data_IF_314104653756
#
_entry.id   IF_314104653756
#
_cell.length_a   1.000
_cell.length_b   1.000
_cell.length_c   1.000
_cell.angle_alpha   90.00
_cell.angle_beta   90.00
_cell.angle_gamma   90.00
#
_symmetry.space_group_name_H-M   'P 1'
#
loop_
_entity.id
_entity.type
_entity.pdbx_description
1 polymer ?
#
# COMPACT_ATOMS: atom_id res chain seq x y z
N UNK A 1 7.96 -3.87 17.02
CA UNK A 1 7.15 -2.94 16.88
C UNK A 1 6.01 -3.46 16.75
N UNK A 2 4.70 -2.76 17.52
CA UNK A 2 3.32 -3.39 17.44
C UNK A 2 2.38 -2.82 16.48
N UNK A 3 1.85 -3.72 15.64
CA UNK A 3 1.06 -3.27 14.36
C UNK A 3 0.14 -2.20 14.50
N UNK A 4 -0.39 -1.28 14.21
CA UNK A 4 -1.32 0.01 14.48
C UNK A 4 -3.11 -0.84 13.69
N UNK A 5 -2.58 -1.30 12.79
CA UNK A 5 -3.92 -1.65 11.70
C UNK A 5 -3.84 -3.30 11.31
N UNK A 6 -4.83 -3.51 10.61
CA UNK A 6 -4.62 -5.11 10.33
C UNK A 6 -5.40 -5.13 9.07
N UNK A 7 -5.12 -5.43 8.15
CA UNK A 7 -5.17 -5.90 6.62
C UNK A 7 -5.43 -7.66 6.62
N UNK A 8 -6.53 -8.31 5.76
CA UNK A 8 -6.32 -9.24 6.16
C UNK A 8 -5.86 -10.47 4.73
N UNK A 9 -5.23 -11.63 4.51
CA UNK A 9 -5.56 -12.63 3.15
C UNK A 9 -5.08 -13.68 3.69
N UNK A 10 -5.92 -14.42 3.27
CA UNK A 10 -5.83 -16.00 2.89
C UNK A 10 -5.18 -16.55 2.28
N UNK A 11 -4.02 -17.11 2.81
CA UNK A 11 -3.71 -18.37 1.66
C UNK A 11 -3.63 -19.74 1.99
N UNK A 12 -3.49 -20.53 0.71
CA UNK A 12 -3.33 -22.07 1.58
C UNK A 12 -2.17 -22.58 2.49
N UNK A 13 -2.76 -22.94 3.36
CA UNK A 13 -1.66 -23.53 4.45
C UNK A 13 -0.42 -24.71 3.73
N UNK A 14 -0.52 -25.01 2.28
CA UNK A 14 0.58 -26.17 1.84
C UNK A 14 1.56 -25.19 1.02
N UNK A 15 1.03 -23.70 1.01
CA UNK A 15 1.70 -23.07 0.39
C UNK A 15 3.09 -23.01 0.88
N UNK A 16 4.54 -23.26 -0.20
CA UNK A 16 5.74 -23.62 0.28
C UNK A 16 6.56 -21.94 0.55
N UNK A 17 7.00 -21.81 1.56
CA UNK A 17 7.59 -20.80 2.22
C UNK A 17 9.22 -21.29 2.26
N UNK A 18 9.57 -22.40 2.49
CA UNK A 18 10.76 -22.81 2.55
C UNK A 18 11.79 -22.01 1.88
N UNK A 19 12.15 -22.04 0.27
CA UNK A 19 12.78 -20.86 -0.01
C UNK A 19 12.43 -19.77 -0.24
N UNK A 20 11.72 -18.79 0.82
CA UNK A 20 11.64 -17.98 1.38
C UNK A 20 12.92 -16.57 1.08
N UNK A 21 13.79 -17.40 1.86
CA UNK A 21 14.70 -16.39 2.63
C UNK A 21 15.77 -16.27 1.46
N UNK A 22 15.92 -17.49 0.50
CA UNK A 22 17.04 -17.16 -0.64
C UNK A 22 16.51 -16.61 -1.71
N UNK A 23 14.87 -16.73 -2.09
CA UNK A 23 14.65 -15.66 -2.81
C UNK A 23 13.90 -14.19 -2.38
N UNK A 24 13.95 -13.67 -1.43
CA UNK A 24 13.88 -12.40 -0.89
C UNK A 24 14.86 -10.87 -1.04
N UNK A 25 15.84 -11.26 -1.46
CA UNK A 25 17.22 -10.27 -1.84
C UNK A 25 17.38 -10.29 -3.48
N UNK A 26 16.48 -11.00 -4.26
CA UNK A 26 16.32 -10.26 -5.47
C UNK A 26 15.22 -9.75 -5.87
N UNK A 27 14.45 -9.27 -4.41
CA UNK A 27 13.18 -8.82 -4.46
C UNK A 27 13.44 -7.55 -3.23
N UNK A 28 14.39 -7.56 -3.28
CA UNK A 28 15.04 -6.57 -1.85
C UNK A 28 14.84 -5.06 -2.31
N UNK A 29 14.30 -3.87 -1.95
CA UNK A 29 13.90 -2.44 -2.31
C UNK A 29 15.39 -1.82 -2.42
N UNK A 30 15.42 -1.74 -3.97
CA UNK A 30 16.25 -0.31 -4.51
C UNK A 30 15.89 0.63 -4.48
N UNK A 31 17.16 1.89 -4.05
CA UNK A 31 16.59 2.98 -4.35
C UNK A 31 15.75 3.09 -5.78
N UNK A 32 15.01 4.49 -5.51
CA UNK A 32 14.04 5.09 -7.04
C UNK A 32 15.13 5.70 -7.83
N UNK A 33 15.03 5.29 -8.78
CA UNK A 33 15.60 5.72 -10.20
C UNK A 33 15.21 7.22 -10.48
N UNK A 34 16.22 7.58 -11.23
CA UNK A 34 16.07 9.35 -11.55
C UNK A 34 14.72 9.63 -12.23
N UNK A 35 14.51 8.45 -13.09
CA UNK A 35 13.06 8.76 -14.26
C UNK A 35 12.10 8.31 -13.10
N UNK A 36 12.10 7.41 -12.42
CA UNK A 36 11.60 6.53 -11.57
C UNK A 36 10.44 7.17 -11.04
N UNK A 37 9.27 7.27 -10.81
CA UNK A 37 8.08 7.65 -9.86
C UNK A 37 8.10 6.93 -8.33
N UNK A 38 8.26 5.87 -8.74
CA UNK A 38 8.40 4.81 -7.06
C UNK A 38 9.29 3.73 -7.02
N UNK A 39 9.62 2.85 -6.09
CA UNK A 39 10.65 1.66 -5.98
C UNK A 39 9.90 1.26 -4.58
N UNK A 40 9.25 -0.41 -4.93
CA UNK A 40 9.25 -1.29 -3.95
C UNK A 40 10.37 -2.38 -3.56
N UNK A 41 9.99 -3.08 -2.29
CA UNK A 41 10.61 -3.99 -2.35
C UNK A 41 10.74 -4.52 -0.75
N UNK A 42 11.18 -5.77 -0.61
CA UNK A 42 12.03 -5.74 0.74
C UNK A 42 13.16 -5.16 1.53
N UNK A 43 12.94 -4.81 3.15
CA UNK A 43 14.01 -4.13 3.53
C UNK A 43 13.55 -4.89 4.60
N UNK A 44 14.73 -5.05 6.03
CA UNK A 44 15.04 -5.91 7.17
C UNK A 44 14.06 -5.30 8.31
N UNK A 45 13.49 -6.55 8.77
CA UNK A 45 12.18 -6.21 9.74
C UNK A 45 12.59 -5.23 11.04
N UNK A 46 13.73 -5.90 10.83
CA UNK A 46 14.77 -5.42 12.54
C UNK A 46 15.16 -3.57 12.45
N UNK A 47 14.70 -3.61 11.16
CA UNK A 47 15.45 -1.84 10.18
C UNK A 47 16.80 -1.74 9.70
N UNK A 48 17.14 -0.29 9.80
CA UNK A 48 18.04 -0.46 9.05
C UNK A 48 19.66 -1.03 9.60
N UNK A 49 20.62 -1.35 9.05
CA UNK A 49 22.00 -2.00 9.38
C UNK A 49 21.97 -3.61 9.71
N UNK A 50 20.77 -4.34 9.32
CA UNK A 50 20.73 -5.91 9.40
C UNK A 50 20.57 -6.10 8.16
N UNK A 51 21.19 -7.32 7.78
CA UNK A 51 20.79 -8.13 6.58
C UNK A 51 19.57 -8.82 5.91
N UNK A 52 19.46 -9.81 7.01
CA UNK A 52 18.00 -10.57 6.94
C UNK A 52 16.79 -10.16 6.74
N UNK A 53 16.05 -9.81 5.58
CA UNK A 53 15.18 -9.77 5.36
C UNK A 53 13.78 -10.07 5.23
N UNK A 54 14.22 -11.05 6.36
CA UNK A 54 13.04 -12.21 7.53
C UNK A 54 12.97 -12.44 8.58
N UNK A 55 11.64 -12.31 9.41
CA UNK A 55 12.15 -12.69 10.59
C UNK A 55 11.17 -14.17 11.20
N UNK A 56 11.75 -15.50 11.56
CA UNK A 56 11.17 -16.44 11.35
C UNK A 56 11.07 -16.74 12.97
N UNK A 57 9.85 -16.87 13.84
CA UNK A 57 9.73 -17.75 15.02
C UNK A 57 8.53 -18.41 14.69
N UNK A 58 8.69 -19.75 14.86
CA UNK A 58 7.86 -20.78 14.64
C UNK A 58 7.28 -20.69 13.80
N UNK A 59 5.55 -20.86 14.03
CA UNK A 59 5.00 -20.69 11.98
C UNK A 59 4.53 -19.21 11.59
N UNK A 60 5.54 -18.59 12.25
CA UNK A 60 5.10 -17.34 11.88
C UNK A 60 6.52 -16.45 11.06
N UNK A 61 6.20 -15.46 9.85
CA UNK A 61 7.36 -14.97 9.38
C UNK A 61 6.91 -13.71 9.53
N UNK A 62 7.90 -12.86 9.58
CA UNK A 62 7.63 -11.43 10.09
C UNK A 62 8.51 -10.70 8.73
N UNK A 63 7.75 -9.64 7.55
CA UNK A 63 8.10 -9.51 6.98
C UNK A 63 8.46 -7.62 6.48
N UNK A 64 9.18 -7.01 6.18
CA UNK A 64 8.94 -5.42 6.07
C UNK A 64 9.01 -5.11 4.67
N UNK A 65 8.06 -4.34 3.59
CA UNK A 65 8.23 -4.08 2.63
C UNK A 65 8.38 -2.25 2.53
N UNK A 66 9.48 -2.19 2.01
CA UNK A 66 9.80 -0.62 2.09
C UNK A 66 9.27 -0.10 0.36
N UNK A 67 9.23 1.43 0.82
CA UNK A 67 8.69 1.94 -0.64
C UNK A 67 9.24 3.56 -0.86
N UNK A 68 9.68 3.87 -1.93
CA UNK A 68 10.91 5.00 -2.32
C UNK A 68 9.65 6.09 -3.03
N UNK A 69 8.80 7.31 -2.82
CA UNK A 69 8.10 7.50 -3.81
C UNK A 69 8.69 9.15 -4.52
N UNK A 70 9.12 9.08 -5.40
CA UNK A 70 9.06 10.82 -5.10
C UNK A 70 8.19 11.72 -4.96
N UNK A 71 8.50 12.77 -4.39
CA UNK A 71 7.67 13.96 -4.13
C UNK A 71 7.35 15.03 -5.51
N UNK A 72 6.98 14.76 -6.33
CA UNK A 72 6.34 15.60 -7.47
C UNK A 72 4.80 15.78 -7.87
N UNK A 73 4.41 16.94 -6.69
CA UNK A 73 3.36 17.22 -6.89
C UNK A 73 2.37 17.66 -8.58
N UNK A 74 1.47 16.86 -8.70
CA UNK A 74 0.65 17.52 -9.78
C UNK A 74 0.33 18.87 -9.96
N UNK A 75 0.19 19.69 -8.98
CA UNK A 75 0.05 21.24 -9.05
C UNK A 75 1.35 22.01 -9.40
N UNK A 76 2.68 21.69 -8.87
CA UNK A 76 4.08 22.29 -9.12
C UNK A 76 4.50 21.77 -10.79
N UNK A 77 3.74 21.19 -11.05
CA UNK A 77 4.11 20.33 -12.95
C UNK A 77 3.09 21.42 -13.49
N UNK A 78 1.90 21.25 -13.31
CA UNK A 78 0.84 21.97 -13.66
C UNK A 78 1.14 23.68 -13.89
N UNK A 79 1.54 24.09 -12.78
CA UNK A 79 1.96 25.52 -13.15
C UNK A 79 3.24 25.74 -13.43
N UNK A 80 4.32 25.23 -13.51
CA UNK A 80 5.32 25.53 -14.29
C UNK A 80 5.15 25.46 -16.08
N UNK A 81 4.32 23.93 -16.22
CA UNK A 81 3.81 24.48 -17.41
C UNK A 81 3.04 25.41 -18.05
N UNK A 82 2.19 25.72 -17.42
CA UNK A 82 1.02 26.59 -17.55
C UNK A 82 2.40 28.26 -17.95
N UNK A 83 3.43 28.25 -17.04
CA UNK A 83 4.27 29.45 -16.97
C UNK A 83 4.78 28.86 -18.60
N UNK A 84 5.57 27.94 -19.02
CA UNK A 84 6.25 27.71 -19.95
C UNK A 84 5.29 27.94 -21.22
N UNK A 85 3.70 27.73 -21.04
CA UNK A 85 3.00 27.52 -22.11
C UNK A 85 2.83 28.85 -22.37
N UNK A 86 2.41 29.60 -21.30
CA UNK A 86 2.31 31.60 -21.76
C UNK A 86 3.62 31.89 -22.26
N UNK A 87 4.97 31.25 -21.82
CA UNK A 87 5.94 32.33 -22.55
C UNK A 87 6.08 32.11 -24.11
N UNK A 88 5.97 31.18 -24.81
CA UNK A 88 5.76 30.50 -26.07
C UNK A 88 4.72 30.91 -26.70
N UNK A 89 3.29 31.28 -26.06
CA UNK A 89 2.39 31.60 -26.76
C UNK A 89 2.59 33.41 -26.89
N UNK A 90 3.08 33.73 -26.02
CA UNK A 90 3.35 35.84 -26.09
C UNK A 90 4.64 35.66 -26.91
N UNK A 91 5.60 34.66 -27.57
CA UNK A 91 6.52 34.44 -28.42
C UNK A 91 6.79 34.79 -29.36
N UNK A 92 5.32 33.78 -29.68
CA UNK A 92 5.26 32.58 -31.22
C UNK A 92 3.62 33.59 -31.73
N UNK A 93 3.07 34.55 -30.90
CA UNK A 93 1.86 35.12 -30.94
C UNK A 93 0.32 34.13 -30.98
N UNK A 94 0.57 32.76 -31.10
CA UNK A 94 -0.26 31.62 -30.93
C UNK A 94 -0.78 30.99 -30.24
N UNK A 95 -1.57 30.22 -29.92
CA UNK A 95 -1.81 29.06 -28.78
C UNK A 95 -0.89 27.69 -29.62
N UNK A 96 -0.59 27.32 -28.29
CA UNK A 96 0.19 26.20 -28.19
C UNK A 96 -0.75 25.35 -28.43
N UNK A 97 -0.62 23.97 -29.47
CA UNK A 97 -1.66 22.48 -29.78
C UNK A 97 -1.11 21.88 -28.59
N UNK A 98 -2.11 21.24 -28.26
CA UNK A 98 -1.97 19.91 -27.22
C UNK A 98 -1.24 19.17 -27.21
N UNK A 99 -0.59 18.83 -28.47
CA UNK A 99 0.52 17.78 -28.89
C UNK A 99 1.61 18.47 -28.56
N UNK A 100 2.03 19.58 -28.53
CA UNK A 100 2.93 20.79 -28.33
C UNK A 100 2.97 20.86 -27.12
N UNK A 101 2.15 21.16 -26.10
CA UNK A 101 1.71 20.59 -24.78
C UNK A 101 1.81 19.67 -23.66
N UNK A 102 1.71 18.43 -24.40
CA UNK A 102 1.84 17.38 -24.08
C UNK A 102 3.36 17.23 -23.79
N UNK A 103 4.33 17.25 -25.14
CA UNK A 103 5.40 16.86 -24.93
C UNK A 103 6.31 17.69 -24.17
N UNK A 104 5.79 19.04 -24.02
CA UNK A 104 6.75 20.23 -23.08
C UNK A 104 5.76 19.73 -21.41
N UNK A 105 5.04 18.90 -21.33
CA UNK A 105 5.22 18.39 -20.05
C UNK A 105 5.92 17.40 -19.71
N UNK A 106 6.35 16.09 -20.49
CA UNK A 106 6.91 14.83 -20.65
C UNK A 106 8.54 15.05 -20.57
N UNK A 107 8.76 16.14 -21.20
CA UNK A 107 10.25 16.95 -20.78
C UNK A 107 10.45 17.86 -19.67
N UNK A 108 9.03 18.21 -18.88
CA UNK A 108 9.54 19.21 -17.71
C UNK A 108 9.26 17.56 -16.86
N UNK A 109 8.68 16.95 -17.00
CA UNK A 109 8.54 15.12 -16.02
C UNK A 109 10.34 15.63 -15.72
N UNK A 110 10.61 15.00 -16.79
CA UNK A 110 12.41 14.77 -17.50
C UNK A 110 13.17 14.63 -16.68
N UNK A 111 12.64 16.93 -16.90
CA UNK A 111 13.68 17.89 -16.17
C UNK A 111 13.37 17.81 -14.52
N UNK A 112 12.29 17.69 -13.64
CA UNK A 112 12.06 17.60 -12.43
C UNK A 112 12.37 16.23 -11.79
N UNK A 113 12.08 15.18 -12.41
CA UNK A 113 11.76 13.94 -11.53
C UNK A 113 13.08 13.53 -10.66
N UNK A 114 14.42 13.85 -11.64
CA UNK A 114 15.95 13.74 -10.93
C UNK A 114 16.28 14.68 -9.87
N UNK A 115 15.21 15.61 -9.81
CA UNK A 115 15.21 16.66 -8.69
C UNK A 115 14.13 16.76 -7.24
N UNK A 116 13.63 15.71 -8.02
CA UNK A 116 12.41 15.66 -6.91
C UNK A 116 12.87 15.00 -5.24
N UNK A 117 11.98 15.15 -4.27
CA UNK A 117 12.82 14.66 -2.89
C UNK A 117 12.25 13.19 -2.87
N UNK A 118 12.75 12.22 -2.11
CA UNK A 118 12.42 10.66 -1.90
C UNK A 118 11.43 10.88 -0.62
N UNK A 119 10.51 10.35 -0.79
CA UNK A 119 9.41 10.13 0.21
C UNK A 119 9.50 8.25 0.72
N UNK A 120 10.45 7.79 1.81
CA UNK A 120 10.28 6.44 2.08
C UNK A 120 9.02 5.98 3.28
N UNK A 121 8.68 4.85 3.33
CA UNK A 121 7.66 4.88 3.41
C UNK A 121 7.89 2.77 4.07
N UNK A 122 7.46 2.20 4.99
CA UNK A 122 7.50 1.03 5.23
C UNK A 122 5.79 0.28 5.72
N UNK A 123 5.70 -1.06 5.31
CA UNK A 123 4.60 -1.88 5.90
C UNK A 123 4.95 -3.17 6.28
N UNK A 124 4.68 -3.48 7.50
CA UNK A 124 5.19 -4.11 8.33
C UNK A 124 4.22 -5.35 7.71
N UNK A 125 4.27 -6.98 7.87
CA UNK A 125 3.50 -8.37 7.28
C UNK A 125 4.04 -9.35 8.00
N UNK A 126 2.81 -10.02 8.55
CA UNK A 126 3.19 -11.49 9.16
C UNK A 126 2.38 -12.73 8.42
N UNK A 127 3.30 -13.33 8.14
CA UNK A 127 2.57 -14.63 7.71
C UNK A 127 2.22 -15.54 8.96
N UNK A 128 1.39 -16.15 8.93
CA UNK A 128 0.75 -17.06 10.34
C UNK A 128 0.88 -18.45 9.22
N UNK A 129 1.72 -19.08 9.32
CA UNK A 129 1.61 -20.36 8.13
C UNK A 129 0.86 -21.29 8.93
N UNK A 130 0.33 -21.75 10.18
CA UNK A 130 -0.48 -22.37 10.43
C UNK A 130 -1.39 -22.37 10.18
N UNK A 131 -2.74 -21.11 10.41
CA UNK A 131 -3.77 -20.66 10.16
C UNK A 131 -4.14 -20.58 8.68
N UNK A 132 -2.98 -20.19 7.86
CA UNK A 132 -2.60 -19.70 6.19
C UNK A 132 -2.92 -18.33 6.04
N UNK A 133 -2.69 -17.17 7.00
CA UNK A 133 -2.90 -15.85 7.27
C UNK A 133 -1.89 -15.17 6.91
N UNK A 134 -2.46 -13.88 5.80
CA UNK A 134 -1.09 -13.00 5.63
C UNK A 134 -1.34 -11.26 6.30
N UNK A 135 -1.41 -11.30 7.72
CA UNK A 135 -1.56 -9.65 8.52
C UNK A 135 -0.50 -8.91 7.68
N UNK A 136 -1.27 -7.88 7.32
CA UNK A 136 -0.43 -6.79 6.85
C UNK A 136 -1.14 -5.37 7.84
N UNK A 137 0.21 -4.76 8.50
CA UNK A 137 0.12 -3.06 8.97
C UNK A 137 -0.12 -1.86 7.87
N UNK A 138 -1.52 -1.88 8.02
CA UNK A 138 -1.71 -1.01 7.29
C UNK A 138 -3.90 -1.12 6.96
N UNK A 139 -4.33 -0.21 7.40
CA UNK A 139 -5.61 0.51 6.73
C UNK A 139 -5.99 0.74 6.07
N UNK A 140 -5.36 0.71 4.83
CA UNK A 140 -5.18 0.85 2.95
C UNK A 140 -5.37 -0.86 2.59
N UNK A 141 -6.22 -1.23 1.68
CA UNK A 141 -6.62 -1.95 1.12
C UNK A 141 -5.23 -2.02 -0.06
N UNK A 142 -5.09 -0.95 -0.76
CA UNK A 142 -4.17 -0.68 -1.55
C UNK A 142 -2.97 -0.83 -1.28
N UNK A 143 -2.70 -0.87 -0.32
CA UNK A 143 -0.99 -0.90 0.38
C UNK A 143 -1.08 -3.01 0.43
N UNK A 144 -1.99 -3.04 1.29
CA UNK A 144 -1.83 -4.25 1.48
C UNK A 144 -1.49 -5.29 0.22
N UNK A 145 -2.25 -4.93 -0.45
CA UNK A 145 -2.62 -5.51 -1.75
C UNK A 145 -1.21 -5.46 -2.80
N UNK A 146 -0.41 -4.34 -2.53
CA UNK A 146 0.93 -3.82 -2.69
C UNK A 146 2.09 -4.96 -2.08
N UNK A 147 1.53 -4.94 -0.71
CA UNK A 147 2.57 -6.29 0.09
C UNK A 147 2.69 -7.60 -0.22
N UNK A 148 0.80 -8.12 -0.66
CA UNK A 148 0.95 -9.49 -1.36
C UNK A 148 1.26 -9.62 -2.71
N UNK A 149 1.75 -8.54 -3.01
CA UNK A 149 2.07 -8.48 -4.60
C UNK A 149 3.85 -8.63 -4.67
N UNK A 150 4.17 -8.11 -3.74
CA UNK A 150 5.51 -7.96 -3.25
C UNK A 150 6.23 -9.34 -2.94
N UNK A 151 5.48 -9.91 -1.85
CA UNK A 151 5.50 -11.38 -1.93
C UNK A 151 5.28 -12.36 -3.01
N UNK A 152 4.58 -12.30 -3.72
CA UNK A 152 4.15 -12.87 -5.18
C UNK A 152 4.87 -12.86 -5.76
N UNK A 153 5.67 -11.72 -6.05
CA UNK A 153 6.80 -11.22 -6.90
C UNK A 153 7.86 -12.30 -6.19
N UNK A 154 8.38 -12.05 -4.92
CA UNK A 154 9.51 -13.19 -4.41
C UNK A 154 9.55 -14.38 -4.55
N UNK A 155 8.43 -14.88 -4.77
CA UNK A 155 7.86 -15.90 -4.44
C UNK A 155 7.77 -17.08 -5.95
N UNK A 156 7.08 -15.79 -6.64
CA UNK A 156 6.72 -16.64 -8.25
C UNK A 156 5.38 -16.20 -8.44
N UNK A 157 4.68 -17.25 -6.82
CA UNK A 157 3.55 -17.51 -7.21
C UNK A 157 3.07 -17.23 -5.41
N UNK A 158 2.02 -16.64 -5.21
CA UNK A 158 1.54 -16.34 -4.03
C UNK A 158 -0.18 -16.10 -3.87
N UNK A 159 -1.25 -17.22 -3.56
CA UNK A 159 -2.81 -17.07 -3.73
C UNK A 159 -3.17 -16.24 -2.47
N UNK A 160 -2.65 -15.27 -2.31
CA UNK A 160 -2.78 -14.87 -1.09
C UNK A 160 -4.47 -14.00 -2.03
N UNK A 161 -5.50 -13.95 -0.89
CA UNK A 161 -7.05 -13.32 -1.33
C UNK A 161 -7.83 -13.15 -0.45
N UNK A 162 -8.19 -11.79 -0.17
CA UNK A 162 -9.07 -11.24 0.91
C UNK A 162 -9.87 -11.90 1.62
N UNK A 163 -9.78 -12.00 3.25
CA UNK A 163 -10.83 -12.84 3.62
C UNK A 163 -12.30 -12.80 3.48
N UNK A 164 -13.28 -13.82 3.03
CA UNK A 164 -14.57 -13.63 2.85
C UNK A 164 -15.73 -13.72 3.59
N UNK A 165 -16.24 -13.21 4.82
CA UNK A 165 -16.84 -13.87 5.46
C UNK A 165 -18.62 -14.43 4.84
N UNK A 166 -18.47 -15.36 5.80
CA UNK A 166 -20.16 -16.28 5.57
C UNK A 166 -21.08 -14.70 5.68
N UNK A 167 -20.95 -14.54 6.61
CA UNK A 167 -22.04 -13.96 6.93
C UNK A 167 -21.77 -12.19 6.94
N UNK A 168 -22.35 -11.41 6.73
CA UNK A 168 -22.06 -9.74 6.06
C UNK A 168 -21.61 -9.15 7.42
N UNK A 169 -20.11 -8.81 7.83
CA UNK A 169 -19.75 -8.45 9.02
C UNK A 169 -20.71 -6.92 9.56
N UNK A 170 -21.33 -5.83 8.98
CA UNK A 170 -22.40 -5.06 9.09
C UNK A 170 -23.76 -5.77 10.48
N UNK A 171 -23.89 -6.97 9.72
CA UNK A 171 -25.20 -7.50 9.95
C UNK A 171 -24.95 -7.79 11.50
N UNK A 172 -23.89 -8.23 11.65
CA UNK A 172 -22.93 -9.23 13.14
C UNK A 172 -22.85 -8.05 14.20
N UNK A 173 -21.83 -6.84 12.99
CA UNK A 173 -21.98 -5.81 14.00
C UNK A 173 -22.88 -5.06 14.75
N UNK A 174 -24.05 -4.82 14.38
CA UNK A 174 -25.62 -4.18 14.26
C UNK A 174 -26.06 -5.40 15.56
N UNK A 175 -26.18 -6.35 15.34
CA UNK A 175 -26.33 -7.55 16.09
C UNK A 175 -25.82 -7.13 17.66
N UNK A 176 -24.57 -7.11 17.56
CA UNK A 176 -24.02 -6.83 18.88
C UNK A 176 -24.50 -5.61 19.61
N UNK A 177 -24.34 -4.16 19.09
CA UNK A 177 -24.75 -3.25 18.85
C UNK A 177 -26.17 -3.38 19.91
N UNK A 178 -26.98 -3.99 19.32
CA UNK A 178 -28.16 -4.25 19.57
C UNK A 178 -28.61 -5.26 20.63
N UNK A 179 -27.74 -5.47 21.26
CA UNK A 179 -27.45 -6.34 22.48
C UNK A 179 -27.43 -7.72 22.41
N UNK A 180 -27.25 -8.45 21.35
CA UNK A 180 -26.87 -9.88 20.90
C UNK A 180 -25.47 -10.08 22.03
N UNK A 181 -26.00 -11.40 22.31
CA UNK A 181 -24.99 -11.99 22.71
C UNK A 181 -23.32 -11.33 21.92
N UNK A 182 -22.44 -11.22 22.83
CA UNK A 182 -20.41 -10.90 21.63
C UNK A 182 -19.86 -12.42 21.79
N UNK A 183 -19.28 -12.29 21.83
CA UNK A 183 -18.25 -13.92 20.98
C UNK A 183 -17.34 -13.45 22.50
N UNK A 184 -17.03 -14.65 23.34
CA UNK A 184 -15.94 -14.88 24.43
C UNK A 184 -15.30 -13.88 24.42
N UNK A 185 -14.36 -12.87 25.08
CA UNK A 185 -13.07 -12.31 24.93
C UNK A 185 -13.19 -10.69 24.11
N UNK A 186 -14.88 -10.74 23.65
CA UNK A 186 -14.90 -9.31 22.81
C UNK A 186 -16.10 -8.69 23.99
N UNK A 187 -15.45 -6.75 23.71
CA UNK A 187 -16.44 -5.97 24.29
C UNK A 187 -16.48 -4.98 23.96
N UNK A 188 -17.59 -4.39 23.33
CA UNK A 188 -17.74 -2.86 23.11
C UNK A 188 -16.86 -2.21 23.46
N UNK A 189 -16.49 -0.95 22.75
CA UNK A 189 -16.11 0.33 22.55
C UNK A 189 -16.71 1.68 22.60
N UNK A 190 -16.03 2.10 23.06
CA UNK A 190 -16.73 3.68 23.22
C UNK A 190 -17.04 4.49 21.90
N UNK A 191 -16.91 3.89 20.39
CA UNK A 191 -16.61 4.65 19.47
C UNK A 191 -17.28 3.21 18.14
N UNK A 192 -18.57 3.95 17.63
CA UNK A 192 -19.02 3.96 16.67
C UNK A 192 -19.72 4.56 15.30
N UNK A 193 -19.61 3.94 13.95
CA UNK A 193 -20.42 4.24 12.82
C UNK A 193 -20.89 4.02 12.37
N UNK A 194 -22.64 4.64 12.15
CA UNK A 194 -23.72 4.29 12.23
C UNK A 194 -23.93 4.52 10.51
N UNK A 195 -24.23 4.21 10.00
CA UNK A 195 -24.63 4.38 8.43
C UNK A 195 -26.20 3.91 8.02
N UNK A 196 -26.85 4.38 7.58
CA UNK A 196 -28.38 4.32 6.71
C UNK A 196 -28.07 3.07 6.05
N UNK A 197 -28.92 2.45 5.25
CA UNK A 197 -29.14 1.53 4.27
C UNK A 197 -28.76 1.69 3.47
N UNK A 198 -29.56 3.26 2.60
CA UNK A 198 -29.86 3.54 1.84
C UNK A 198 -28.47 4.12 1.41
N UNK A 199 -27.33 4.33 -0.15
CA UNK A 199 -26.81 4.52 -0.65
C UNK A 199 -26.70 5.84 -0.69
N UNK A 200 -26.25 6.93 0.04
CA UNK A 200 -25.97 8.22 0.15
C UNK A 200 -26.68 8.81 1.44
N UNK A 201 -27.15 8.21 2.25
CA UNK A 201 -28.07 8.20 3.17
C UNK A 201 -27.05 8.92 4.55
N UNK A 202 -27.90 8.84 5.76
CA UNK A 202 -27.42 9.45 7.18
C UNK A 202 -25.88 8.61 7.51
N UNK A 203 -24.95 9.21 8.02
CA UNK A 203 -23.95 8.88 8.81
C UNK A 203 -23.34 9.35 9.91
N UNK A 204 -23.81 8.64 11.11
CA UNK A 204 -23.64 9.11 12.54
C UNK A 204 -22.35 8.72 13.15
N UNK A 205 -21.66 9.61 13.54
CA UNK A 205 -20.56 8.98 14.24
C UNK A 205 -20.68 8.90 16.03
N UNK A 206 -20.63 8.39 16.47
CA UNK A 206 -20.95 8.36 17.68
C UNK A 206 -19.67 7.70 19.03
#
# INVERSE_FOLDING_TARGET
MFFRNLTFFRFPTSHDFSQLDELLPEAALRPVGPLELNSTGFIPPFGRGEEALSHRVGNAIWLAVGSENKILPGSVVNDLLAQKVAEIEEKEGRKLGGKARKRLKDDLLHELLPRAFVKSSRTDALLDLEHGFLAVDSSSRKTAETVASEIRRALGSFPAIPPNAEVAPRSVLTGWIAGEPLPEGLSLGEECELKDAMDGGAVVKA
#
